data_IF_634897474930
#
_entry.id   IF_634897474930
#
_cell.length_a   1.000
_cell.length_b   1.000
_cell.length_c   1.000
_cell.angle_alpha   90.00
_cell.angle_beta   90.00
_cell.angle_gamma   90.00
#
_symmetry.space_group_name_H-M   'P 1'
#
loop_
_entity.id
_entity.type
_entity.pdbx_description
1 polymer ?
#
# COMPACT_ATOMS: atom_id res chain seq x y z
N UNK A 1 40.65 -30.04 -10.38
CA UNK A 1 40.44 -31.97 -10.13
C UNK A 1 39.90 -31.66 -12.06
N UNK A 2 40.30 -32.80 -12.61
CA UNK A 2 40.36 -33.28 -14.01
C UNK A 2 39.23 -34.11 -13.99
N UNK A 3 38.01 -33.25 -14.42
CA UNK A 3 36.47 -34.03 -14.77
C UNK A 3 36.94 -34.84 -16.17
N UNK A 4 37.64 -35.70 -15.68
CA UNK A 4 37.24 -36.50 -17.07
C UNK A 4 36.04 -37.08 -17.05
N UNK A 5 35.63 -36.61 -18.42
CA UNK A 5 34.04 -36.80 -18.48
C UNK A 5 34.04 -38.09 -19.05
N UNK A 6 33.15 -38.87 -18.01
CA UNK A 6 32.62 -40.90 -18.28
C UNK A 6 32.81 -40.67 -19.93
N UNK A 7 33.35 -41.43 -20.33
CA UNK A 7 33.00 -41.79 -22.18
C UNK A 7 31.48 -42.47 -22.12
N UNK A 8 30.54 -42.05 -22.59
CA UNK A 8 29.36 -43.06 -22.87
C UNK A 8 29.50 -44.19 -23.62
N UNK A 9 28.67 -45.28 -23.06
CA UNK A 9 29.19 -46.44 -23.82
C UNK A 9 28.06 -47.08 -24.59
N UNK A 10 28.73 -47.49 -25.69
CA UNK A 10 27.84 -48.14 -26.56
C UNK A 10 28.13 -49.65 -26.76
N UNK A 11 27.06 -50.73 -26.05
CA UNK A 11 27.70 -52.05 -26.57
C UNK A 11 27.19 -52.15 -27.97
N UNK A 12 27.59 -52.93 -28.84
CA UNK A 12 27.87 -53.43 -30.20
C UNK A 12 27.34 -55.21 -29.90
N UNK A 13 26.69 -55.72 -30.78
CA UNK A 13 25.98 -56.65 -30.59
C UNK A 13 25.83 -57.05 -32.20
N UNK A 14 26.90 -58.37 -32.72
CA UNK A 14 27.16 -59.19 -34.10
C UNK A 14 27.23 -60.15 -33.76
N UNK A 15 27.11 -61.33 -34.35
CA UNK A 15 28.06 -62.66 -34.02
C UNK A 15 29.10 -63.03 -34.87
N UNK A 16 29.42 -61.46 -35.97
CA UNK A 16 30.64 -61.95 -36.70
C UNK A 16 31.32 -60.84 -36.14
N UNK A 17 32.97 -61.36 -36.05
CA UNK A 17 34.18 -60.39 -35.20
C UNK A 17 34.19 -59.66 -36.20
N UNK A 18 34.44 -60.00 -37.28
CA UNK A 18 35.03 -58.72 -38.25
C UNK A 18 33.87 -57.16 -38.25
N UNK A 19 32.55 -57.90 -37.81
CA UNK A 19 31.78 -56.56 -37.68
C UNK A 19 31.78 -55.49 -36.65
N UNK A 20 32.15 -56.29 -35.50
CA UNK A 20 32.35 -55.96 -34.13
C UNK A 20 33.79 -55.04 -34.07
N UNK A 21 34.56 -55.83 -34.75
CA UNK A 21 35.77 -54.69 -35.14
C UNK A 21 35.55 -53.44 -35.42
N UNK A 22 35.28 -53.57 -36.50
CA UNK A 22 34.67 -52.22 -37.50
C UNK A 22 33.97 -50.91 -37.08
N UNK A 23 32.76 -51.77 -36.24
CA UNK A 23 32.39 -50.87 -35.29
C UNK A 23 33.33 -50.54 -34.00
N UNK A 24 33.69 -51.34 -33.11
CA UNK A 24 35.12 -50.92 -32.23
C UNK A 24 35.56 -49.75 -32.90
N UNK A 25 36.80 -49.92 -33.91
CA UNK A 25 37.39 -49.17 -34.66
C UNK A 25 36.85 -47.58 -35.05
N UNK A 26 35.30 -47.64 -35.28
CA UNK A 26 34.32 -46.63 -36.01
C UNK A 26 34.33 -45.96 -34.40
N UNK A 27 34.16 -46.14 -33.14
CA UNK A 27 33.79 -45.55 -32.51
C UNK A 27 34.51 -45.27 -30.95
N UNK A 28 35.16 -46.12 -30.83
CA UNK A 28 36.44 -46.46 -29.79
C UNK A 28 37.01 -44.51 -29.63
N UNK A 29 36.93 -43.71 -30.15
CA UNK A 29 37.68 -42.29 -30.05
C UNK A 29 36.82 -41.86 -29.04
N UNK A 30 35.30 -42.10 -29.52
CA UNK A 30 34.51 -41.15 -28.84
C UNK A 30 33.89 -41.80 -27.83
N UNK A 31 33.78 -42.91 -27.47
CA UNK A 31 32.68 -43.71 -26.92
C UNK A 31 33.57 -45.26 -26.41
N UNK A 32 33.34 -45.53 -24.79
CA UNK A 32 33.37 -46.90 -24.19
C UNK A 32 32.61 -47.82 -25.16
N UNK A 33 33.24 -48.37 -25.65
CA UNK A 33 33.02 -49.66 -26.04
C UNK A 33 32.60 -51.79 -25.24
N UNK A 34 31.43 -51.70 -25.87
CA UNK A 34 30.82 -53.32 -25.27
C UNK A 34 30.41 -53.93 -26.10
N UNK A 35 31.28 -55.45 -26.06
CA UNK A 35 30.76 -55.99 -27.28
C UNK A 35 29.65 -57.28 -26.91
N UNK A 36 29.09 -57.59 -27.62
CA UNK A 36 28.39 -58.77 -27.22
C UNK A 36 28.62 -59.71 -28.42
N UNK A 37 28.67 -61.18 -28.46
CA UNK A 37 28.94 -62.21 -29.89
C UNK A 37 27.33 -62.82 -29.81
N UNK A 38 26.59 -62.42 -28.79
CA UNK A 38 25.31 -63.01 -29.05
C UNK A 38 24.00 -62.47 -28.21
N UNK A 39 22.93 -62.88 -28.78
CA UNK A 39 21.84 -62.19 -28.18
C UNK A 39 21.51 -62.20 -26.42
N UNK A 40 21.87 -63.47 -25.74
CA UNK A 40 22.11 -63.83 -24.51
C UNK A 40 23.23 -62.80 -23.68
N UNK A 41 24.21 -62.48 -24.06
CA UNK A 41 25.38 -61.76 -23.78
C UNK A 41 24.75 -60.36 -23.85
N UNK A 42 23.95 -60.12 -25.08
CA UNK A 42 23.70 -58.94 -25.11
C UNK A 42 23.11 -58.49 -24.23
N UNK A 43 21.92 -59.43 -23.67
CA UNK A 43 20.93 -59.09 -22.34
C UNK A 43 21.59 -58.57 -21.12
N UNK A 44 22.75 -60.04 -21.03
CA UNK A 44 23.44 -59.65 -19.68
C UNK A 44 24.46 -58.09 -19.80
N UNK A 45 24.52 -57.81 -20.62
CA UNK A 45 25.74 -56.48 -20.38
C UNK A 45 24.60 -55.35 -20.93
N UNK A 46 23.47 -55.61 -21.43
CA UNK A 46 22.24 -54.22 -21.30
C UNK A 46 21.67 -54.02 -19.65
N UNK A 47 21.62 -55.06 -18.74
CA UNK A 47 21.26 -54.72 -17.45
C UNK A 47 22.91 -54.40 -16.43
N UNK A 48 23.85 -54.41 -17.02
CA UNK A 48 25.35 -53.74 -15.80
C UNK A 48 24.72 -52.98 -15.54
N UNK A 49 26.01 -52.54 -14.77
CA UNK A 49 25.97 -51.36 -13.72
C UNK A 49 27.32 -50.22 -13.70
N UNK A 50 27.68 -49.76 -14.76
CA UNK A 50 26.52 -48.67 -15.52
C UNK A 50 26.03 -49.61 -16.54
N UNK A 51 24.83 -49.11 -17.06
CA UNK A 51 23.76 -50.16 -18.50
C UNK A 51 24.63 -49.07 -19.53
N UNK A 52 24.62 -49.39 -20.92
CA UNK A 52 24.95 -48.90 -22.01
C UNK A 52 24.01 -47.63 -22.41
N UNK A 53 24.48 -46.56 -23.08
CA UNK A 53 23.90 -45.60 -23.33
C UNK A 53 22.88 -45.73 -24.86
N UNK A 54 23.55 -46.67 -25.31
CA UNK A 54 22.87 -47.09 -26.66
C UNK A 54 23.34 -48.33 -27.49
N UNK A 55 22.20 -49.27 -28.18
CA UNK A 55 22.62 -50.48 -28.46
C UNK A 55 22.49 -50.68 -30.00
N UNK A 56 23.96 -50.96 -30.40
CA UNK A 56 23.91 -51.33 -31.63
C UNK A 56 23.85 -52.96 -31.72
N UNK A 57 22.55 -53.38 -32.40
CA UNK A 57 22.27 -54.55 -32.49
C UNK A 57 22.03 -55.15 -34.12
N UNK A 58 22.58 -56.07 -34.13
CA UNK A 58 22.34 -57.26 -35.29
C UNK A 58 21.14 -57.88 -35.56
N UNK A 59 20.61 -58.07 -36.85
CA UNK A 59 19.05 -58.46 -37.13
C UNK A 59 19.27 -60.32 -37.03
N UNK A 60 20.49 -60.63 -37.88
CA UNK A 60 20.90 -62.14 -38.25
C UNK A 60 21.93 -62.45 -37.21
N UNK A 61 21.44 -63.13 -36.29
CA UNK A 61 22.32 -63.57 -35.33
C UNK A 61 21.69 -65.38 -34.95
N UNK A 62 22.48 -66.36 -34.84
CA UNK A 62 21.62 -67.90 -34.69
C UNK A 62 21.61 -67.40 -32.86
N UNK A 63 20.72 -68.40 -32.94
CA UNK A 63 19.98 -69.03 -31.59
C UNK A 63 18.73 -67.80 -31.12
N UNK A 64 19.15 -67.03 -31.18
CA UNK A 64 18.73 -65.28 -30.63
C UNK A 64 18.47 -64.23 -31.89
N UNK A 65 17.69 -63.55 -32.62
CA UNK A 65 17.69 -62.98 -33.29
C UNK A 65 17.73 -61.34 -33.03
N UNK A 66 17.57 -60.32 -33.79
CA UNK A 66 17.94 -59.31 -32.87
C UNK A 66 16.71 -58.38 -32.48
N UNK A 67 15.38 -58.89 -33.74
CA UNK A 67 14.02 -58.96 -33.09
C UNK A 67 13.95 -59.10 -31.73
N UNK A 68 14.04 -60.55 -31.34
CA UNK A 68 14.07 -60.97 -30.08
C UNK A 68 14.71 -60.61 -28.58
N UNK A 69 15.67 -59.86 -29.21
CA UNK A 69 16.41 -59.13 -28.03
C UNK A 69 16.16 -57.56 -27.63
N UNK A 70 15.65 -57.38 -29.00
CA UNK A 70 15.21 -55.84 -28.97
C UNK A 70 13.87 -56.30 -28.19
N UNK A 71 13.04 -56.64 -28.39
CA UNK A 71 11.56 -57.26 -27.64
C UNK A 71 11.37 -57.16 -26.20
N UNK A 72 12.68 -58.06 -26.03
CA UNK A 72 13.02 -58.31 -24.68
C UNK A 72 13.80 -57.04 -23.94
N UNK A 73 14.76 -56.51 -24.62
CA UNK A 73 15.26 -55.89 -23.36
C UNK A 73 13.78 -54.47 -23.47
N UNK A 74 13.16 -53.97 -24.60
CA UNK A 74 12.00 -53.24 -24.56
C UNK A 74 10.85 -53.41 -23.25
N UNK A 75 10.98 -54.89 -22.93
CA UNK A 75 10.04 -55.56 -21.98
C UNK A 75 10.51 -55.23 -20.49
N UNK A 76 11.89 -55.08 -20.23
CA UNK A 76 12.45 -54.73 -19.22
C UNK A 76 12.34 -53.26 -18.38
N UNK A 77 11.75 -52.88 -17.62
CA UNK A 77 11.55 -51.84 -16.94
C UNK A 77 13.48 -50.58 -16.91
N UNK A 78 14.32 -52.01 -16.59
CA UNK A 78 15.73 -51.15 -16.72
C UNK A 78 16.39 -50.95 -18.37
N UNK A 79 15.86 -51.69 -18.70
CA UNK A 79 16.52 -51.52 -20.63
C UNK A 79 15.49 -50.68 -21.02
N UNK A 80 14.11 -50.78 -21.33
CA UNK A 80 13.11 -50.42 -22.66
C UNK A 80 13.80 -49.05 -22.52
N UNK A 81 14.42 -47.91 -21.96
CA UNK A 81 14.77 -46.35 -22.47
C UNK A 81 16.00 -46.70 -23.36
N UNK A 82 16.90 -47.55 -23.42
CA UNK A 82 18.34 -47.74 -23.92
C UNK A 82 17.93 -47.64 -25.50
N UNK A 83 17.85 -46.97 -26.41
CA UNK A 83 17.83 -46.68 -27.96
C UNK A 83 19.08 -47.70 -28.46
N UNK A 84 17.95 -48.32 -29.31
CA UNK A 84 18.59 -49.78 -30.01
C UNK A 84 17.90 -48.84 -31.25
N UNK A 85 19.91 -49.20 -32.30
CA UNK A 85 19.78 -49.09 -33.57
C UNK A 85 19.99 -50.55 -34.19
N UNK A 86 19.27 -51.10 -34.75
CA UNK A 86 19.27 -51.88 -35.98
C UNK A 86 20.84 -52.07 -36.56
N UNK A 87 21.47 -53.16 -37.24
CA UNK A 87 22.42 -53.26 -37.89
C UNK A 87 21.69 -54.50 -39.27
N UNK A 88 21.45 -54.09 -40.05
CA UNK A 88 20.86 -55.14 -40.96
C UNK A 88 21.26 -55.27 -42.37
N UNK A 89 21.49 -56.49 -43.11
CA UNK A 89 21.70 -56.66 -44.43
C UNK A 89 21.05 -56.30 -45.54
N UNK A 90 19.09 -56.52 -44.96
CA UNK A 90 18.54 -56.29 -45.85
C UNK A 90 17.47 -54.92 -46.35
N UNK A 91 17.20 -54.44 -47.17
CA UNK A 91 16.79 -53.42 -47.63
C UNK A 91 15.49 -52.96 -47.89
N UNK A 92 14.49 -54.04 -47.68
CA UNK A 92 13.19 -54.02 -47.79
C UNK A 92 12.59 -53.54 -47.12
N UNK A 93 11.66 -52.41 -47.10
CA UNK A 93 10.88 -51.66 -46.24
C UNK A 93 10.29 -52.42 -45.28
N UNK A 94 9.74 -53.47 -45.55
CA UNK A 94 9.21 -54.60 -44.34
C UNK A 94 9.82 -54.76 -43.35
N UNK A 95 11.12 -55.18 -42.93
CA UNK A 95 12.01 -55.66 -41.85
C UNK A 95 12.44 -54.44 -41.42
N UNK A 96 12.69 -52.81 -42.03
CA UNK A 96 12.53 -51.22 -41.29
C UNK A 96 11.40 -50.92 -40.48
N UNK A 97 10.05 -51.51 -41.00
CA UNK A 97 8.95 -51.47 -40.35
C UNK A 97 8.77 -51.97 -39.23
N UNK A 98 8.63 -53.52 -39.46
CA UNK A 98 9.31 -54.26 -38.19
C UNK A 98 9.88 -53.98 -37.02
N UNK A 99 11.29 -53.43 -37.38
CA UNK A 99 12.41 -53.01 -36.75
C UNK A 99 11.98 -51.61 -35.69
N UNK A 100 11.19 -50.66 -36.30
CA UNK A 100 10.71 -49.60 -35.35
C UNK A 100 9.24 -49.78 -34.58
N UNK A 101 8.66 -51.14 -34.94
CA UNK A 101 7.30 -51.21 -34.59
C UNK A 101 7.93 -51.83 -33.41
N UNK A 102 9.14 -52.52 -33.02
CA UNK A 102 9.49 -53.59 -31.50
C UNK A 102 10.13 -52.25 -30.92
N UNK A 103 10.46 -51.41 -31.01
CA UNK A 103 10.85 -50.23 -30.58
C UNK A 103 12.03 -49.27 -30.45
N UNK A 104 12.53 -50.11 -32.13
CA UNK A 104 13.95 -49.77 -31.78
C UNK A 104 13.82 -47.99 -32.35
N UNK A 105 15.16 -47.13 -32.39
CA UNK A 105 14.97 -45.86 -32.39
C UNK A 105 15.53 -45.53 -34.15
N UNK A 106 15.94 -46.37 -35.05
CA UNK A 106 17.02 -46.43 -36.50
C UNK A 106 17.34 -47.56 -36.14
N UNK A 107 17.82 -47.40 -37.96
CA UNK A 107 18.65 -49.12 -38.22
C UNK A 107 20.08 -48.52 -39.26
N UNK A 108 20.50 -49.24 -39.03
CA UNK A 108 21.93 -48.91 -40.47
C UNK A 108 21.84 -50.18 -41.39
N UNK A 109 22.00 -50.26 -42.74
CA UNK A 109 22.50 -51.17 -43.43
C UNK A 109 23.87 -51.81 -43.75
N UNK A 110 24.19 -52.63 -44.11
CA UNK A 110 25.18 -53.28 -44.28
C UNK A 110 25.70 -53.23 -45.61
N UNK A 111 26.67 -53.03 -46.61
CA UNK A 111 28.24 -52.98 -45.53
C UNK A 111 27.89 -51.46 -44.73
N UNK A 112 28.41 -51.73 -43.57
CA UNK A 112 28.55 -50.81 -42.29
C UNK A 112 29.97 -49.19 -42.90
N UNK A 113 29.05 -48.17 -43.21
CA UNK A 113 29.26 -47.47 -43.62
C UNK A 113 30.21 -46.04 -42.21
N UNK A 114 31.38 -46.00 -41.71
CA UNK A 114 31.69 -45.29 -40.70
C UNK A 114 31.07 -44.36 -40.63
N UNK A 115 30.98 -43.22 -41.47
CA UNK A 115 30.39 -42.06 -40.88
C UNK A 115 29.00 -41.71 -40.68
N UNK A 116 28.13 -42.88 -40.85
CA UNK A 116 26.76 -43.20 -41.19
C UNK A 116 26.26 -43.48 -39.39
N UNK A 117 27.44 -44.79 -39.33
CA UNK A 117 27.44 -45.22 -37.54
C UNK A 117 27.31 -43.99 -36.61
N UNK A 118 29.05 -43.20 -37.19
CA UNK A 118 29.09 -42.17 -36.17
C UNK A 118 27.82 -41.01 -36.10
N UNK A 119 27.19 -40.97 -37.32
CA UNK A 119 26.00 -39.73 -36.99
C UNK A 119 24.80 -40.40 -36.30
N UNK A 120 24.29 -41.00 -36.63
CA UNK A 120 23.37 -42.13 -36.10
C UNK A 120 23.42 -42.38 -34.53
N UNK A 121 24.53 -43.06 -34.18
CA UNK A 121 24.74 -42.88 -32.68
C UNK A 121 24.98 -41.29 -31.43
N UNK A 122 25.63 -40.51 -32.24
CA UNK A 122 25.30 -39.19 -31.69
C UNK A 122 24.17 -38.94 -31.55
N UNK A 123 23.25 -38.95 -33.02
CA UNK A 123 21.90 -37.93 -32.94
C UNK A 123 21.27 -39.14 -31.93
N UNK A 124 21.33 -40.40 -31.65
CA UNK A 124 20.30 -40.76 -30.48
C UNK A 124 20.86 -40.62 -29.05
N UNK A 125 22.14 -40.51 -29.15
CA UNK A 125 22.74 -40.15 -27.42
C UNK A 125 22.54 -38.48 -27.27
N UNK A 126 22.41 -37.61 -28.13
CA UNK A 126 22.61 -36.46 -28.01
C UNK A 126 21.01 -36.07 -27.61
N UNK A 127 19.68 -37.18 -28.52
CA UNK A 127 18.35 -37.01 -27.90
C UNK A 127 18.31 -37.36 -27.04
N UNK A 128 18.92 -39.04 -26.61
CA UNK A 128 18.57 -39.66 -24.96
C UNK A 128 18.84 -38.59 -23.59
N UNK A 129 19.91 -37.76 -24.06
CA UNK A 129 20.44 -36.52 -23.19
C UNK A 129 19.19 -35.19 -23.20
N UNK A 130 18.75 -35.04 -24.20
CA UNK A 130 17.84 -33.86 -24.28
C UNK A 130 16.55 -34.04 -23.37
N UNK A 131 15.99 -35.55 -23.35
CA UNK A 131 15.01 -36.07 -23.10
C UNK A 131 14.87 -36.17 -21.63
N UNK A 132 16.27 -36.78 -21.43
CA UNK A 132 16.39 -36.69 -19.51
C UNK A 132 16.71 -35.33 -18.69
N UNK A 133 17.18 -34.53 -19.81
CA UNK A 133 17.17 -33.26 -18.81
C UNK A 133 15.91 -32.53 -19.22
N UNK A 134 15.18 -32.29 -20.07
CA UNK A 134 14.11 -31.77 -20.20
C UNK A 134 13.09 -32.50 -18.97
N UNK A 135 13.00 -34.03 -18.67
CA UNK A 135 12.34 -34.24 -17.41
C UNK A 135 12.83 -33.68 -16.61
N UNK A 136 13.66 -34.02 -16.20
CA UNK A 136 14.62 -33.35 -14.80
C UNK A 136 14.05 -32.08 -14.39
N UNK A 137 14.35 -30.98 -15.71
CA UNK A 137 13.73 -29.60 -15.51
C UNK A 137 11.72 -29.33 -15.21
N UNK A 138 11.18 -30.49 -15.81
CA UNK A 138 10.25 -30.48 -15.73
C UNK A 138 9.29 -30.61 -14.26
N UNK A 139 9.99 -31.55 -13.44
CA UNK A 139 9.93 -31.74 -11.90
C UNK A 139 10.46 -30.75 -11.17
N UNK A 140 11.47 -30.04 -11.72
CA UNK A 140 11.97 -29.02 -11.01
C UNK A 140 10.73 -27.81 -11.11
N UNK A 141 10.70 -27.62 -12.13
CA UNK A 141 9.32 -26.78 -12.65
C UNK A 141 8.57 -26.83 -11.96
N UNK A 142 7.53 -28.35 -11.81
CA UNK A 142 6.62 -28.12 -11.46
C UNK A 142 6.34 -28.00 -9.55
N UNK A 143 7.38 -28.44 -9.05
CA UNK A 143 8.08 -28.24 -7.67
C UNK A 143 7.73 -26.49 -7.89
N UNK A 144 8.77 -25.94 -8.62
CA UNK A 144 8.72 -24.48 -8.00
C UNK A 144 7.50 -23.39 -8.14
N UNK A 145 6.71 -24.51 -9.29
CA UNK A 145 5.09 -23.34 -8.97
C UNK A 145 4.00 -23.71 -8.31
N UNK A 146 4.41 -25.03 -7.33
CA UNK A 146 3.49 -25.51 -6.04
C UNK A 146 3.87 -24.44 -4.91
N UNK A 147 5.56 -24.33 -4.74
CA UNK A 147 6.04 -23.72 -4.01
C UNK A 147 5.57 -21.74 -4.35
N UNK A 148 5.82 -21.47 -5.48
CA UNK A 148 5.14 -20.13 -6.16
C UNK A 148 3.47 -20.17 -5.88
N UNK A 149 2.69 -21.16 -5.98
CA UNK A 149 1.54 -20.79 -5.58
C UNK A 149 1.37 -21.08 -4.61
N UNK A 150 1.37 -21.44 -3.26
CA UNK A 150 1.02 -21.54 -1.94
C UNK A 150 1.98 -19.58 -1.27
N UNK A 151 3.02 -19.48 -2.13
CA UNK A 151 3.40 -17.99 -1.59
C UNK A 151 2.16 -16.87 -2.10
N UNK A 152 1.88 -17.11 -3.15
CA UNK A 152 0.92 -16.20 -3.68
C UNK A 152 -0.77 -15.81 -2.80
N UNK A 153 -1.12 -17.59 -2.97
CA UNK A 153 -2.10 -17.52 -2.07
C UNK A 153 -1.75 -17.03 -0.90
N UNK A 154 -0.95 -17.33 0.15
CA UNK A 154 -1.51 -16.75 1.87
C UNK A 154 -1.19 -15.00 1.50
N UNK A 155 0.24 -14.73 0.32
CA UNK A 155 0.19 -12.93 0.33
C UNK A 155 -1.45 -12.17 -0.11
N UNK A 156 -2.05 -13.07 -1.17
CA UNK A 156 -3.30 -12.58 -1.19
C UNK A 156 -4.17 -12.26 -0.32
N UNK A 157 -4.48 -13.51 0.29
CA UNK A 157 -4.69 -13.57 2.25
C UNK A 157 -4.52 -12.47 3.35
N UNK A 158 -3.13 -12.29 3.21
CA UNK A 158 -2.36 -11.43 3.82
C UNK A 158 -3.10 -9.89 3.77
N UNK A 159 -3.28 -9.74 2.21
CA UNK A 159 -3.51 -8.41 1.49
C UNK A 159 -5.16 -8.30 1.65
N UNK A 160 -6.12 -9.31 1.43
CA UNK A 160 -7.53 -8.95 2.04
C UNK A 160 -7.41 -8.75 3.41
N UNK A 161 -7.11 -9.76 4.62
CA UNK A 161 -7.20 -9.40 6.00
C UNK A 161 -6.49 -8.16 6.03
N UNK A 162 -5.73 -7.58 5.93
CA UNK A 162 -5.56 -5.89 6.09
C UNK A 162 -6.17 -4.82 5.61
N UNK A 163 -6.89 -5.50 3.86
CA UNK A 163 -7.77 -4.11 4.00
C UNK A 163 -8.92 -4.30 4.28
N UNK A 164 -9.72 -5.39 5.14
CA UNK A 164 -10.67 -5.60 5.61
C UNK A 164 -10.22 -4.86 6.77
N UNK A 165 -9.29 -5.07 7.93
CA UNK A 165 -8.54 -4.00 8.46
C UNK A 165 -9.15 -2.79 8.97
N UNK A 166 -8.43 -2.25 7.47
CA UNK A 166 -8.08 -0.61 7.22
C UNK A 166 -9.81 -0.08 7.06
N UNK A 167 -10.47 -1.40 6.42
CA UNK A 167 -11.70 -0.37 6.09
C UNK A 167 -12.61 -0.44 7.39
N UNK A 168 -12.32 -1.52 7.99
CA UNK A 168 -13.36 -1.46 9.76
C UNK A 168 -12.76 -0.13 10.69
N UNK A 169 -11.34 0.23 10.53
CA UNK A 169 -10.96 1.66 11.12
C UNK A 169 -11.34 2.82 10.46
N UNK A 170 -11.58 3.10 9.09
CA UNK A 170 -11.48 4.20 8.60
C UNK A 170 -13.40 4.05 9.16
N UNK A 171 -14.09 3.13 8.69
CA UNK A 171 -15.45 3.23 9.15
C UNK A 171 -15.82 4.07 11.05
N UNK A 172 -14.83 3.50 11.75
CA UNK A 172 -14.58 3.51 12.97
C UNK A 172 -14.63 4.93 13.31
N UNK A 173 -13.76 5.65 12.37
CA UNK A 173 -12.90 6.77 11.96
C UNK A 173 -14.14 8.03 12.17
N UNK A 174 -14.95 7.62 10.66
CA UNK A 174 -15.89 8.32 9.82
C UNK A 174 -17.54 8.38 11.09
N UNK A 175 -17.46 7.40 11.67
CA UNK A 175 -18.38 7.88 12.69
C UNK A 175 -17.70 8.41 13.87
N UNK A 176 -16.77 8.23 14.59
CA UNK A 176 -16.19 9.35 15.32
C UNK A 176 -16.11 10.80 15.09
N UNK A 177 -15.99 10.82 13.87
CA UNK A 177 -15.82 12.26 12.83
C UNK A 177 -17.26 12.93 12.86
N UNK A 178 -18.37 12.09 12.77
CA UNK A 178 -20.19 12.24 12.73
C UNK A 178 -20.17 12.69 13.85
N UNK A 179 -19.95 12.26 14.98
CA UNK A 179 -20.40 12.13 16.29
C UNK A 179 -19.75 13.74 17.14
N UNK A 180 -18.12 13.93 16.13
CA UNK A 180 -17.53 15.44 16.68
C UNK A 180 -18.02 16.53 15.88
N UNK A 181 -18.67 16.03 15.04
CA UNK A 181 -19.24 17.20 13.87
C UNK A 181 -20.68 17.54 14.27
N UNK A 182 -21.17 16.40 14.92
CA UNK A 182 -22.83 17.04 15.60
C UNK A 182 -22.48 17.91 16.92
N UNK A 183 -21.77 17.57 17.64
CA UNK A 183 -21.36 18.25 18.88
C UNK A 183 -21.09 19.54 18.54
N UNK A 184 -20.69 20.28 17.97
CA UNK A 184 -20.46 21.59 17.34
C UNK A 184 -21.87 22.27 16.47
N UNK A 185 -21.97 23.77 16.94
CA UNK A 185 -23.34 24.12 15.96
C UNK A 185 -23.56 24.13 14.87
N UNK A 186 -24.07 23.83 14.29
CA UNK A 186 -24.06 23.76 12.70
C UNK A 186 -25.32 23.85 11.71
N UNK A 187 -26.10 24.79 12.46
CA UNK A 187 -27.53 25.15 11.80
C UNK A 187 -27.43 26.83 11.77
N UNK A 188 -27.31 27.74 10.61
CA UNK A 188 -27.47 28.77 10.70
C UNK A 188 -28.31 29.57 9.79
N UNK A 189 -28.91 30.41 10.27
CA UNK A 189 -28.80 31.20 11.63
C UNK A 189 -28.99 30.59 12.59
N UNK A 190 -28.37 30.55 13.68
CA UNK A 190 -28.56 29.56 14.69
C UNK A 190 -29.67 30.65 15.62
N UNK A 191 -29.98 31.62 15.54
CA UNK A 191 -31.25 32.48 16.06
C UNK A 191 -31.91 33.10 15.20
N UNK A 192 -32.70 32.52 14.67
CA UNK A 192 -33.16 33.30 13.53
C UNK A 192 -34.10 34.31 14.03
N UNK A 193 -34.88 34.55 15.28
CA UNK A 193 -35.64 35.60 16.08
C UNK A 193 -34.25 36.29 16.15
N UNK A 194 -33.35 36.97 16.41
CA UNK A 194 -31.79 37.85 16.86
C UNK A 194 -32.48 38.32 15.65
N UNK A 195 -32.38 39.97 15.35
CA UNK A 195 -32.22 40.65 14.01
C UNK A 195 -30.66 41.35 15.23
N UNK A 196 -30.57 41.52 16.21
CA UNK A 196 -28.99 42.39 16.64
C UNK A 196 -27.80 42.35 16.48
N UNK A 197 -27.60 40.76 15.56
CA UNK A 197 -26.58 40.20 15.10
C UNK A 197 -26.64 39.28 13.92
N UNK A 198 -25.94 39.33 12.79
CA UNK A 198 -25.68 37.87 12.17
C UNK A 198 -24.59 36.94 12.43
N UNK A 199 -24.61 35.78 12.49
CA UNK A 199 -23.65 35.18 12.86
C UNK A 199 -23.48 33.95 12.05
N UNK A 200 -22.52 33.69 12.02
CA UNK A 200 -21.51 32.40 10.95
C UNK A 200 -20.66 31.74 10.83
N UNK A 201 -20.13 30.19 11.40
CA UNK A 201 -19.09 29.95 11.18
C UNK A 201 -18.80 28.46 10.54
N UNK A 202 -17.48 28.48 9.75
CA UNK A 202 -16.97 27.63 8.93
C UNK A 202 -15.94 26.31 9.57
N UNK A 203 -15.64 25.01 9.45
CA UNK A 203 -14.71 24.15 9.78
C UNK A 203 -14.90 22.76 8.73
N UNK A 204 -13.67 22.72 8.77
CA UNK A 204 -12.64 22.19 7.71
C UNK A 204 -11.61 21.47 8.53
N UNK A 205 -12.09 20.25 8.61
CA UNK A 205 -10.81 19.14 9.65
C UNK A 205 -9.85 18.81 8.54
N UNK A 206 -8.57 19.20 8.34
CA UNK A 206 -8.05 18.39 7.67
C UNK A 206 -7.27 16.91 7.74
N UNK A 207 -8.01 16.09 8.60
CA UNK A 207 -8.11 14.70 8.63
C UNK A 207 -9.37 14.52 8.86
N UNK A 208 -9.60 13.03 9.64
CA UNK A 208 -11.31 12.64 9.61
C UNK A 208 -11.71 13.23 10.91
N UNK A 209 -11.06 13.86 12.01
CA UNK A 209 -11.16 14.59 13.12
C UNK A 209 -9.90 15.37 13.05
N UNK A 210 -10.81 17.04 13.57
CA UNK A 210 -9.85 17.92 13.89
C UNK A 210 -9.76 18.16 15.27
N UNK A 211 -8.89 19.32 16.04
CA UNK A 211 -8.43 19.26 17.29
C UNK A 211 -9.06 21.08 17.30
N UNK A 212 -9.50 21.67 16.12
CA UNK A 212 -10.13 22.88 16.06
C UNK A 212 -11.65 22.79 16.63
N UNK A 213 -12.36 23.93 17.40
CA UNK A 213 -13.68 23.84 17.60
C UNK A 213 -13.47 25.89 17.30
N UNK A 214 -15.28 25.80 17.31
CA UNK A 214 -15.54 26.65 17.51
C UNK A 214 -17.10 26.33 18.47
N UNK A 215 -17.24 27.85 19.58
CA UNK A 215 -18.77 27.47 19.89
C UNK A 215 -19.40 28.91 19.80
N UNK A 216 -20.80 28.79 20.17
CA UNK A 216 -21.49 29.87 20.97
C UNK A 216 -22.69 29.70 21.40
N UNK A 217 -23.07 30.42 22.64
CA UNK A 217 -23.99 30.20 23.42
C UNK A 217 -24.54 31.18 24.38
N UNK A 218 -25.54 31.56 24.39
CA UNK A 218 -25.98 32.31 25.17
C UNK A 218 -25.95 31.95 27.13
N UNK A 219 -25.42 32.78 27.94
CA UNK A 219 -24.86 32.63 29.20
C UNK A 219 -26.19 33.18 29.56
N UNK A 220 -27.31 34.47 29.07
CA UNK A 220 -28.14 34.59 29.97
C UNK A 220 -29.02 35.20 28.86
N UNK A 221 -29.95 36.10 29.10
CA UNK A 221 -31.14 36.50 27.72
C UNK A 221 -30.23 37.76 26.51
N UNK A 222 -29.23 38.14 27.18
CA UNK A 222 -28.55 38.90 26.12
C UNK A 222 -26.97 38.80 25.91
N UNK A 223 -26.08 38.05 27.16
CA UNK A 223 -25.10 37.88 26.71
C UNK A 223 -24.68 36.73 25.60
N UNK A 224 -23.82 36.42 24.74
CA UNK A 224 -23.83 35.60 23.79
C UNK A 224 -22.06 35.47 24.18
N UNK A 225 -22.09 34.03 24.53
CA UNK A 225 -20.55 33.69 24.46
C UNK A 225 -19.94 32.97 22.73
N UNK A 226 -18.91 33.67 22.79
CA UNK A 226 -18.16 32.88 21.47
C UNK A 226 -17.21 32.72 21.96
N UNK A 227 -16.68 31.15 21.29
CA UNK A 227 -15.41 30.31 21.52
C UNK A 227 -15.13 30.06 19.93
N UNK A 228 -13.33 30.29 20.22
CA UNK A 228 -12.72 29.42 18.74
C UNK A 228 -11.27 29.49 19.68
N UNK A 229 -11.22 28.13 19.02
CA UNK A 229 -10.08 27.05 19.74
C UNK A 229 -9.30 26.03 19.03
N UNK A 230 -7.96 26.02 18.93
CA UNK A 230 -7.09 24.86 18.62
C UNK A 230 -6.04 24.31 19.60
N UNK A 231 -6.12 22.60 19.58
CA UNK A 231 -5.73 21.93 20.35
C UNK A 231 -4.59 21.53 19.70
N UNK A 232 -3.76 21.30 20.26
CA UNK A 232 -2.38 20.94 19.94
C UNK A 232 -2.28 19.55 19.39
N UNK A 233 -1.93 18.77 18.65
CA UNK A 233 -1.58 17.74 18.14
C UNK A 233 -2.82 17.77 17.21
N UNK A 234 -2.95 16.74 16.55
CA UNK A 234 -3.90 16.14 15.13
C UNK A 234 -4.87 14.56 15.63
N UNK A 235 -5.50 14.92 15.04
CA UNK A 235 -6.70 13.60 14.43
C UNK A 235 -7.16 13.18 15.92
N UNK A 236 -7.19 11.66 16.81
CA UNK A 236 -8.72 11.23 17.73
C UNK A 236 -8.26 11.82 18.83
N UNK A 237 -6.39 11.99 19.92
CA UNK A 237 -6.18 12.73 20.73
C UNK A 237 -6.89 14.12 20.81
N UNK A 238 -6.42 14.53 19.98
CA UNK A 238 -6.72 16.37 19.45
C UNK A 238 -8.38 16.23 19.61
N UNK A 239 -9.27 15.16 19.31
CA UNK A 239 -10.66 15.66 18.78
C UNK A 239 -11.14 15.40 20.52
N UNK A 240 -10.88 14.51 21.20
CA UNK A 240 -11.27 13.98 22.79
C UNK A 240 -10.73 15.48 23.69
N UNK A 241 -9.86 16.10 23.48
CA UNK A 241 -9.16 16.64 24.17
C UNK A 241 -9.92 18.07 23.67
N UNK A 242 -10.35 18.23 22.51
CA UNK A 242 -11.63 19.36 22.33
C UNK A 242 -12.87 19.26 22.71
N UNK A 243 -13.38 17.81 22.57
CA UNK A 243 -14.71 18.06 23.42
C UNK A 243 -14.51 18.09 24.89
N UNK A 244 -13.59 17.76 25.78
CA UNK A 244 -13.64 18.12 27.13
C UNK A 244 -13.44 19.63 27.14
N UNK A 245 -12.22 20.40 26.14
CA UNK A 245 -12.45 21.65 26.52
C UNK A 245 -13.42 22.33 26.18
N UNK A 246 -14.03 21.91 25.06
CA UNK A 246 -15.52 22.63 24.84
C UNK A 246 -16.16 22.86 26.16
N UNK A 247 -16.41 21.33 26.40
CA UNK A 247 -17.64 20.87 27.47
C UNK A 247 -17.48 21.98 28.68
N UNK A 248 -15.45 21.77 29.12
CA UNK A 248 -15.77 22.42 30.03
C UNK A 248 -15.95 24.04 30.29
N UNK A 249 -15.65 24.77 29.06
CA UNK A 249 -15.74 26.62 29.05
C UNK A 249 -17.24 26.55 29.00
N UNK A 250 -17.55 25.71 28.56
CA UNK A 250 -18.84 25.91 28.11
C UNK A 250 -19.96 26.02 29.86
N UNK A 251 -19.95 24.63 30.42
CA UNK A 251 -20.33 24.68 31.86
C UNK A 251 -19.88 25.69 32.71
N UNK A 252 -18.32 26.48 32.33
CA UNK A 252 -18.10 27.20 33.58
C UNK A 252 -18.64 28.54 32.86
N UNK A 253 -18.83 28.72 31.89
CA UNK A 253 -19.06 30.09 31.36
C UNK A 253 -20.76 30.40 31.95
N UNK A 254 -21.45 29.64 31.76
CA UNK A 254 -22.99 30.24 32.59
C UNK A 254 -22.70 30.18 33.92
N UNK A 255 -22.03 29.67 34.65
CA UNK A 255 -22.12 30.69 35.92
C UNK A 255 -20.78 31.60 36.52
N UNK A 256 -20.53 32.04 35.26
CA UNK A 256 -19.43 33.19 35.40
C UNK A 256 -19.38 33.99 34.18
N UNK A 257 -19.09 35.53 34.86
CA UNK A 257 -19.44 36.75 34.39
C UNK A 257 -18.38 37.18 33.67
N UNK A 258 -17.18 36.50 33.70
CA UNK A 258 -15.58 37.10 33.20
C UNK A 258 -15.55 36.08 32.10
N UNK A 259 -15.01 36.15 31.01
CA UNK A 259 -14.00 35.24 30.24
C UNK A 259 -12.73 34.84 30.90
N UNK A 260 -12.12 35.53 31.72
CA UNK A 260 -10.78 35.17 32.26
C UNK A 260 -11.07 34.64 33.49
N UNK A 261 -11.86 34.56 34.00
CA UNK A 261 -12.30 33.80 35.25
C UNK A 261 -12.40 31.90 34.38
N UNK A 262 -13.57 32.59 33.41
CA UNK A 262 -13.39 31.00 32.82
C UNK A 262 -12.39 29.86 32.49
N UNK A 263 -11.50 30.66 31.99
CA UNK A 263 -10.34 30.10 30.86
C UNK A 263 -9.37 29.67 32.60
N UNK A 264 -9.40 30.39 33.33
CA UNK A 264 -8.53 30.13 34.75
C UNK A 264 -9.11 29.01 35.40
N UNK A 265 -9.95 28.23 35.65
CA UNK A 265 -10.81 27.68 35.88
C UNK A 265 -10.72 26.64 35.37
N UNK A 266 -10.72 26.55 33.74
CA UNK A 266 -10.84 25.88 32.72
C UNK A 266 -9.26 25.19 33.05
N UNK A 267 -8.16 25.82 32.55
CA UNK A 267 -7.15 25.53 32.51
C UNK A 267 -6.53 24.60 34.02
N UNK A 268 -7.07 24.90 35.54
CA UNK A 268 -6.79 24.12 36.43
C UNK A 268 -6.91 22.86 36.46
N UNK A 269 -8.80 23.02 35.97
CA UNK A 269 -9.04 21.74 35.72
C UNK A 269 -8.39 20.89 34.78
N UNK A 270 -7.47 21.03 33.74
CA UNK A 270 -7.29 20.49 32.26
C UNK A 270 -5.95 20.00 32.86
N UNK A 271 -5.19 20.87 33.60
CA UNK A 271 -3.92 20.45 34.16
C UNK A 271 -3.74 19.21 35.03
N UNK A 272 -4.53 19.00 35.67
CA UNK A 272 -5.15 17.53 36.50
C UNK A 272 -5.10 16.49 36.26
N UNK A 273 -5.74 16.75 35.31
CA UNK A 273 -5.65 15.11 34.12
C UNK A 273 -5.29 15.23 33.09
N UNK A 274 -3.88 15.71 32.81
CA UNK A 274 -3.24 15.67 31.50
C UNK A 274 -1.69 14.88 31.24
N UNK A 275 -1.36 14.09 31.55
CA UNK A 275 -0.83 13.23 31.53
C UNK A 275 -0.31 13.03 30.27
N UNK A 276 -0.94 13.22 29.09
CA UNK A 276 -0.24 13.36 27.79
C UNK A 276 0.22 14.98 27.26
N UNK A 277 0.21 15.49 28.20
CA UNK A 277 0.97 16.82 27.57
C UNK A 277 -0.15 18.08 26.83
N UNK A 278 -1.11 17.65 26.40
CA UNK A 278 -1.92 18.16 25.43
C UNK A 278 -2.30 19.74 26.10
N UNK A 279 -2.39 20.43 24.95
CA UNK A 279 -2.65 21.87 25.68
C UNK A 279 -3.67 22.35 24.59
N UNK A 280 -4.81 23.33 24.43
CA UNK A 280 -5.54 24.12 23.83
C UNK A 280 -5.36 25.82 24.04
N UNK A 281 -5.11 26.45 22.31
CA UNK A 281 -5.17 27.83 22.33
C UNK A 281 -6.75 28.56 22.56
N UNK A 282 -6.92 29.33 23.44
CA UNK A 282 -8.89 29.40 23.28
C UNK A 282 -8.50 31.33 23.30
N UNK A 283 -9.45 31.65 22.72
CA UNK A 283 -10.46 32.72 22.59
C UNK A 283 -11.56 32.62 22.98
N UNK A 284 -11.71 33.18 23.85
CA UNK A 284 -13.59 33.37 24.87
C UNK A 284 -13.68 34.79 24.64
N UNK A 285 -14.88 35.30 24.40
CA UNK A 285 -15.62 36.82 24.30
C UNK A 285 -17.25 36.60 25.02
N UNK A 286 -17.78 37.51 25.84
CA UNK A 286 -18.86 37.63 25.81
C UNK A 286 -19.34 38.85 25.10
N UNK A 287 -20.45 38.78 24.53
CA UNK A 287 -20.92 40.16 24.01
C UNK A 287 -22.15 40.31 24.49
N UNK A 288 -22.48 41.43 25.10
CA UNK A 288 -23.80 42.05 25.11
C UNK A 288 -24.06 42.59 23.61
N UNK A 289 -25.64 41.62 23.38
CA UNK A 289 -26.12 42.07 22.31
C UNK A 289 -27.23 43.44 22.07
N UNK A 290 -27.35 43.61 23.34
CA UNK A 290 -28.43 44.96 23.28
C UNK A 290 -27.08 46.36 23.43
N UNK A 291 -25.78 46.26 23.90
CA UNK A 291 -24.90 46.96 24.22
C UNK A 291 -24.06 47.34 23.13
N UNK A 292 -23.86 46.17 22.91
CA UNK A 292 -22.82 46.18 21.20
C UNK A 292 -21.39 45.58 22.09
N UNK A 293 -21.12 45.53 23.30
CA UNK A 293 -19.92 45.21 23.85
C UNK A 293 -19.22 43.91 24.33
N UNK A 294 -18.46 43.98 23.83
CA UNK A 294 -17.38 42.53 23.47
C UNK A 294 -16.34 42.68 25.13
N UNK A 295 -16.29 41.94 25.39
CA UNK A 295 -15.15 41.46 26.54
C UNK A 295 -14.66 40.49 26.43
N UNK A 296 -13.31 39.70 25.79
CA UNK A 296 -12.47 38.72 25.30
C UNK A 296 -11.41 38.20 25.96
N UNK A 297 -10.85 37.22 26.19
CA UNK A 297 -9.89 36.70 26.99
C UNK A 297 -9.53 35.90 25.57
N UNK A 298 -8.19 35.77 25.27
CA UNK A 298 -7.14 35.72 24.48
C UNK A 298 -6.22 34.86 25.50
N UNK A 299 -6.38 32.83 25.30
CA UNK A 299 -5.38 32.27 26.49
C UNK A 299 -4.33 31.07 25.12
N UNK A 300 -3.35 31.70 24.35
CA UNK A 300 -2.19 31.62 23.40
C UNK A 300 -2.96 31.84 22.34
N UNK A 301 -4.33 32.14 22.00
CA UNK A 301 -4.76 31.60 20.55
C UNK A 301 -4.54 32.84 19.66
N UNK A 302 -4.86 32.67 18.35
CA UNK A 302 -4.27 34.22 17.05
C UNK A 302 -5.17 35.05 17.36
N UNK A 303 -4.94 35.97 16.77
CA UNK A 303 -5.50 37.70 17.43
C UNK A 303 -6.70 37.66 16.53
N UNK A 304 -8.06 37.76 17.00
CA UNK A 304 -8.95 38.45 16.38
C UNK A 304 -8.45 39.59 15.43
N UNK A 305 -10.02 39.84 14.81
CA UNK A 305 -10.04 40.96 13.64
C UNK A 305 -11.57 41.48 13.64
N UNK A 306 -11.66 43.29 14.19
CA UNK A 306 -12.37 43.74 14.16
C UNK A 306 -12.39 44.50 12.50
N UNK A 307 -13.63 44.13 11.56
CA UNK A 307 -13.63 44.64 10.33
C UNK A 307 -14.69 45.66 10.34
N UNK A 308 -13.96 47.18 10.23
CA UNK A 308 -15.22 48.12 9.73
C UNK A 308 -15.94 47.88 8.46
N UNK A 309 -16.86 48.59 8.45
CA UNK A 309 -18.15 48.65 7.57
C UNK A 309 -17.66 48.89 6.02
N UNK A 310 -16.10 49.54 5.59
CA UNK A 310 -15.10 49.77 5.02
C UNK A 310 -14.33 48.79 4.74
N UNK A 311 -14.74 47.37 4.71
CA UNK A 311 -13.74 46.00 4.71
C UNK A 311 -12.41 46.61 5.84
N UNK A 312 -12.08 47.95 5.83
CA UNK A 312 -10.72 48.10 6.79
C UNK A 312 -10.71 46.81 7.96
N UNK A 313 -9.94 46.32 8.20
CA UNK A 313 -9.83 45.14 9.60
C UNK A 313 -8.09 45.75 10.64
N UNK A 314 -8.51 45.59 11.63
CA UNK A 314 -7.65 45.71 12.71
C UNK A 314 -7.57 44.75 13.59
N UNK A 315 -6.66 43.73 14.08
CA UNK A 315 -6.34 43.35 15.42
C UNK A 315 -7.19 43.92 16.60
N UNK A 316 -7.67 42.98 17.28
CA UNK A 316 -7.99 43.27 18.27
C UNK A 316 -8.00 41.79 19.44
N UNK A 317 -7.56 42.02 21.05
CA UNK A 317 -7.79 41.00 21.92
C UNK A 317 -6.44 40.09 21.47
N UNK A 318 -4.94 40.64 21.57
CA UNK A 318 -4.14 39.79 21.39
C UNK A 318 -3.86 38.76 22.43
N UNK A 319 -2.80 37.74 22.57
CA UNK A 319 -2.75 37.01 23.50
C UNK A 319 -2.61 37.56 24.86
N UNK A 320 -3.27 37.16 26.28
CA UNK A 320 -3.66 37.64 27.53
C UNK A 320 -2.90 36.58 28.93
N UNK A 321 -2.52 35.88 28.15
CA UNK A 321 -2.27 34.60 28.58
C UNK A 321 -1.23 33.08 27.60
N UNK A 322 -1.04 32.05 28.24
CA UNK A 322 -0.26 30.98 27.52
C UNK A 322 -2.13 29.97 27.41
N UNK A 323 -1.65 29.08 26.43
CA UNK A 323 -2.73 28.43 26.03
C UNK A 323 -2.72 27.48 27.50
N UNK A 324 -4.21 26.79 27.44
CA UNK A 324 -5.01 26.12 28.45
C UNK A 324 -4.10 24.72 28.54
N UNK A 325 -4.18 24.42 29.72
CA UNK A 325 -3.49 22.65 29.81
C UNK A 325 -2.30 22.79 30.03
N UNK A 326 -1.21 23.59 30.13
CA UNK A 326 0.13 23.94 29.88
C UNK A 326 0.59 23.54 31.30
N UNK A 327 0.17 24.56 32.09
CA UNK A 327 1.00 25.12 33.41
C UNK A 327 -0.52 25.49 34.44
N UNK A 328 -0.79 25.42 35.49
CA UNK A 328 -1.39 25.51 36.54
C UNK A 328 -1.32 26.80 37.17
N UNK A 329 -2.66 27.42 37.58
CA UNK A 329 -2.46 28.68 38.48
C UNK A 329 -2.55 29.98 37.49
N UNK A 330 -2.62 29.61 36.36
CA UNK A 330 -2.37 30.98 35.15
C UNK A 330 -3.25 32.25 35.54
N UNK A 331 -3.05 33.10 35.19
CA UNK A 331 -3.80 34.24 35.26
C UNK A 331 -3.76 34.75 33.98
N UNK A 332 -5.20 35.14 33.82
CA UNK A 332 -5.87 36.02 32.76
C UNK A 332 -6.00 37.28 32.65
N UNK A 333 -5.59 37.96 31.62
CA UNK A 333 -5.88 39.19 31.17
C UNK A 333 -7.83 39.59 30.85
N UNK A 334 -8.47 40.58 30.81
CA UNK A 334 -9.20 40.43 29.97
C UNK A 334 -9.34 42.45 28.87
N UNK A 335 -10.14 41.79 27.60
CA UNK A 335 -9.39 43.39 27.02
C UNK A 335 -11.59 43.57 26.78
N UNK A 336 -11.98 44.60 26.64
CA UNK A 336 -12.94 45.38 26.16
C UNK A 336 -13.39 46.00 25.26
N UNK A 337 -13.44 45.90 24.22
CA UNK A 337 -14.25 47.24 22.95
C UNK A 337 -15.49 47.23 22.57
N UNK A 338 -16.04 48.13 22.12
CA UNK A 338 -17.68 48.25 22.05
C UNK A 338 -17.70 48.10 20.26
N UNK A 339 -18.46 46.89 20.03
CA UNK A 339 -18.29 46.76 18.55
C UNK A 339 -19.47 47.57 17.99
N UNK A 340 -19.11 48.63 17.41
CA UNK A 340 -20.51 49.27 16.03
C UNK A 340 -20.94 48.74 15.38
N UNK A 341 -22.36 49.27 15.07
CA UNK A 341 -23.03 48.58 13.59
C UNK A 341 -22.51 48.65 12.51
N UNK A 342 -22.65 47.75 12.10
CA UNK A 342 -22.20 47.32 11.12
C UNK A 342 -20.54 46.71 10.82
N UNK A 343 -19.98 46.49 12.24
CA UNK A 343 -18.44 46.30 12.27
C UNK A 343 -18.85 44.74 12.48
N UNK A 344 -17.88 44.22 12.09
CA UNK A 344 -17.88 42.47 12.14
C UNK A 344 -16.53 42.04 13.05
N UNK A 345 -16.52 41.16 14.09
CA UNK A 345 -16.09 40.74 14.81
C UNK A 345 -15.49 39.03 13.63
N UNK A 346 -14.04 38.74 13.40
CA UNK A 346 -13.86 37.41 12.80
C UNK A 346 -12.86 36.62 13.37
N UNK A 347 -13.15 35.68 13.71
CA UNK A 347 -12.27 34.49 14.44
C UNK A 347 -11.74 33.87 13.83
N UNK A 348 -10.51 32.85 13.42
CA UNK A 348 -10.01 32.36 13.15
C UNK A 348 -8.63 31.37 13.76
N UNK A 349 -8.40 30.19 13.22
CA UNK A 349 -7.75 29.20 13.77
C UNK A 349 -6.18 29.42 12.50
N UNK A 350 -5.34 29.50 13.21
CA UNK A 350 -3.85 29.47 12.41
C UNK A 350 -3.86 28.70 11.20
N UNK A 351 -4.46 27.88 10.84
CA UNK A 351 -4.49 26.71 9.59
C UNK A 351 -4.96 27.54 8.63
N UNK A 352 -5.88 28.59 8.78
CA UNK A 352 -6.61 29.94 7.97
C UNK A 352 -5.35 30.51 6.91
N UNK A 353 -4.40 31.68 8.31
CA UNK A 353 -2.87 32.24 7.43
C UNK A 353 -1.40 31.10 7.61
N UNK A 354 -1.29 30.09 8.30
CA UNK A 354 -0.53 28.81 8.22
C UNK A 354 -1.04 28.11 6.58
N UNK A 355 -2.01 28.43 6.00
CA UNK A 355 -2.05 27.70 5.08
C UNK A 355 -0.93 27.37 3.80
N UNK A 356 -0.57 26.65 3.49
CA UNK A 356 0.52 26.54 2.39
C UNK A 356 0.61 26.10 0.48
N UNK A 357 1.06 26.82 0.07
CA UNK A 357 1.20 26.63 -1.25
C UNK A 357 1.97 25.56 -1.33
N UNK A 358 1.66 24.37 -2.56
CA UNK A 358 2.84 23.55 -3.27
C UNK A 358 4.06 24.01 -3.06
N UNK A 359 4.48 25.35 -3.52
CA UNK A 359 5.86 25.72 -3.11
C UNK A 359 6.44 26.36 -2.00
N UNK A 360 5.30 26.02 -0.65
CA UNK A 360 5.76 26.27 1.31
C UNK A 360 5.83 27.37 1.35
N UNK A 361 5.00 28.46 0.18
CA UNK A 361 4.67 29.98 1.08
C UNK A 361 3.59 29.73 1.71
N UNK A 362 3.85 30.26 2.73
CA UNK A 362 2.29 30.90 3.94
C UNK A 362 1.28 31.67 2.46
N UNK A 363 0.14 31.42 3.36
CA UNK A 363 -1.01 32.08 2.38
C UNK A 363 -1.00 34.04 3.52
N UNK A 364 -0.65 33.16 4.66
CA UNK A 364 -0.57 35.02 5.81
C UNK A 364 -1.64 35.75 5.63
N UNK A 365 -1.18 37.13 7.01
CA UNK A 365 -2.42 37.55 7.39
C UNK A 365 -2.95 38.88 6.27
N UNK A 366 -1.90 39.00 5.60
CA UNK A 366 -2.13 40.35 4.66
C UNK A 366 -3.12 39.92 3.71
N UNK A 367 -2.73 38.28 3.06
CA UNK A 367 -3.70 37.93 2.07
C UNK A 367 -5.41 37.71 2.78
N UNK A 368 -5.59 37.13 3.85
CA UNK A 368 -6.71 37.33 4.20
C UNK A 368 -7.25 39.24 4.81
N UNK A 369 -6.37 39.56 5.33
CA UNK A 369 -7.20 41.16 5.08
C UNK A 369 -7.74 41.57 4.04
N UNK A 370 -7.23 41.40 2.93
CA UNK A 370 -6.80 41.95 1.08
C UNK A 370 -8.45 41.60 1.15
N UNK A 371 -8.80 39.75 1.09
CA UNK A 371 -9.48 38.86 1.70
C UNK A 371 -10.83 40.08 1.83
N UNK A 372 -10.89 39.73 3.39
CA UNK A 372 -11.95 40.62 4.17
C UNK A 372 -12.56 41.78 3.63
N UNK A 373 -11.69 42.63 3.24
CA UNK A 373 -11.86 44.26 2.39
C UNK A 373 -12.30 43.76 1.18
N UNK A 374 -12.02 43.42 0.43
CA UNK A 374 -12.83 42.54 -1.42
C UNK A 374 -14.04 42.03 -0.51
N UNK A 375 -14.49 41.47 0.13
CA UNK A 375 -15.83 40.63 0.42
C UNK A 375 -16.63 40.93 1.74
N UNK A 376 -16.42 42.16 2.04
CA UNK A 376 -16.93 43.21 3.32
C UNK A 376 -18.20 43.81 3.55
N UNK A 377 -18.69 43.32 1.90
CA UNK A 377 -20.42 43.86 1.87
C UNK A 377 -21.05 42.53 1.89
N UNK A 378 -20.55 41.68 1.80
CA UNK A 378 -21.42 40.02 1.83
C UNK A 378 -21.69 39.96 3.06
N UNK A 379 -22.69 38.62 3.04
CA UNK A 379 -23.19 38.08 3.80
C UNK A 379 -22.48 36.86 4.90
N UNK A 380 -22.30 36.58 5.90
CA UNK A 380 -21.18 36.35 6.91
C UNK A 380 -20.64 34.07 6.18
N UNK A 381 -21.95 34.00 5.76
CA UNK A 381 -21.90 32.67 4.82
C UNK A 381 -20.90 32.78 3.81
N UNK A 382 -21.43 33.89 2.64
CA UNK A 382 -21.00 34.29 1.59
C UNK A 382 -19.23 34.11 1.78
N UNK A 383 -19.18 35.03 3.06
CA UNK A 383 -17.58 35.61 3.37
C UNK A 383 -16.78 34.10 3.71
N UNK A 384 -17.32 33.71 4.33
CA UNK A 384 -16.62 32.46 4.91
C UNK A 384 -16.11 31.69 3.91
N UNK A 385 -16.88 30.89 2.98
CA UNK A 385 -16.94 30.47 1.78
C UNK A 385 -16.50 31.04 0.81
N UNK A 386 -15.93 32.15 0.79
CA UNK A 386 -15.31 32.96 -0.64
C UNK A 386 -13.47 32.89 -0.25
N UNK A 387 -13.23 32.98 1.63
CA UNK A 387 -11.93 32.80 2.24
C UNK A 387 -11.80 31.03 1.79
N UNK A 388 -12.67 29.99 1.89
CA UNK A 388 -12.74 28.70 1.98
C UNK A 388 -12.14 28.83 0.47
N UNK A 389 -12.77 29.06 -0.31
CA UNK A 389 -12.24 28.73 -1.83
C UNK A 389 -10.94 29.25 -1.74
N UNK A 390 -10.44 30.30 -1.29
CA UNK A 390 -9.28 30.92 -1.79
C UNK A 390 -8.43 30.27 -1.28
N UNK A 391 -8.62 29.75 -0.11
CA UNK A 391 -7.26 28.81 0.67
C UNK A 391 -7.13 27.07 -0.21
N UNK A 392 -8.20 26.83 -0.18
CA UNK A 392 -8.70 25.78 -1.03
C UNK A 392 -7.99 25.65 -2.70
N UNK A 393 -7.66 26.90 -3.69
CA UNK A 393 -7.11 27.73 -4.69
C UNK A 393 -5.49 27.43 -3.87
N UNK A 394 -5.47 28.09 -2.85
CA UNK A 394 -4.06 28.31 -3.06
C UNK A 394 -3.01 27.15 -2.37
N UNK A 395 -3.79 26.28 -1.59
CA UNK A 395 -3.65 25.19 -1.18
C UNK A 395 -3.05 23.87 -2.37
N UNK A 396 -3.95 24.01 -3.99
CA UNK A 396 -4.03 23.33 -4.65
C UNK A 396 -4.46 21.74 -4.03
N UNK A 397 -5.19 21.51 -2.83
CA UNK A 397 -5.84 20.74 -2.58
C UNK A 397 -5.32 19.50 -1.15
N UNK A 398 -4.22 20.19 -1.35
CA UNK A 398 -3.43 19.43 0.11
C UNK A 398 -3.92 20.00 1.41
N UNK A 399 -4.64 20.10 1.91
CA UNK A 399 -4.99 20.97 3.32
C UNK A 399 -3.72 20.15 4.41
N UNK A 400 -3.22 21.12 5.41
CA UNK A 400 -2.13 20.93 6.31
C UNK A 400 -2.66 20.87 7.59
N UNK A 401 -3.97 21.72 8.23
CA UNK A 401 -4.32 22.14 9.17
C UNK A 401 -5.97 22.16 9.03
N UNK A 402 -6.46 21.95 10.47
CA UNK A 402 -7.70 22.54 10.10
C UNK A 402 -8.25 23.82 9.85
N UNK A 403 -9.24 24.43 9.14
CA UNK A 403 -9.22 25.92 8.57
C UNK A 403 -10.69 25.80 9.41
N UNK A 404 -10.57 27.18 10.52
CA UNK A 404 -11.96 27.10 11.68
C UNK A 404 -12.09 28.84 11.65
N UNK A 405 -12.92 29.20 11.36
CA UNK A 405 -13.63 30.58 11.28
C UNK A 405 -15.11 30.83 11.85
N UNK A 406 -15.14 31.92 12.99
CA UNK A 406 -16.40 32.36 13.19
C UNK A 406 -16.26 34.01 13.07
N UNK A 407 -17.03 34.33 12.25
CA UNK A 407 -17.95 35.61 12.02
C UNK A 407 -19.57 36.01 12.59
N UNK A 408 -19.22 37.57 13.61
CA UNK A 408 -20.66 38.27 14.36
C UNK A 408 -20.10 39.25 13.43
N UNK A 409 -21.11 39.99 13.18
CA UNK A 409 -21.54 41.48 12.63
C UNK A 409 -22.80 41.61 13.31
N UNK A 410 -22.59 42.97 14.03
CA UNK A 410 -23.74 43.94 14.73
C UNK A 410 -24.31 44.37 13.98
N UNK A 411 -25.90 44.64 13.56
CA UNK A 411 -27.12 44.84 13.04
C UNK A 411 -27.51 46.33 13.36
N UNK A 412 -27.85 46.34 14.67
CA UNK A 412 -28.27 47.26 15.47
C UNK A 412 -27.79 48.03 16.52
#
# INVERSE_FOLDING_TARGET
MNDQVEKQAVLVVDDTPTNIQILMETLKNDYRIVAAVNGERALQLAISDPPPDIILLDIMMPDMDGYEVCARLKANTKTRDIPIIFITAMSEAEDETKGLELGAVDYITKPISPPVVQARVKSHLELKQAREILKNQNVILERRVEERTKEVLELQRVEFDLRAAKEKVENELNIAAQIQKSILPSSFPPYPDRNEFELHAFMQPARYMGGDFYDFFFIDDNTLALVMADVSDKGVPAALFMMVSRTLINSLAVDNQSPAVVLEKANNIMCQNNDSGMFVTVFLAFYDVLKGKLTATNGGHSASLIIDPDGVSREWASTHGPALGFMEELKYKEETVDLDVGQTLFLYTDGVTEALSPDKELFGLDKLRDLLKRSHDLKLDKLCNDIEASLSEFQQGQQFDDITMLALKRNL
#
